data_IF_125520818996
#
_entry.id   IF_125520818996
#
_cell.length_a   1.000
_cell.length_b   1.000
_cell.length_c   1.000
_cell.angle_alpha   90.00
_cell.angle_beta   90.00
_cell.angle_gamma   90.00
#
_symmetry.space_group_name_H-M   'P 1'
#
loop_
_entity.id
_entity.type
_entity.pdbx_description
1 polymer ?
#
# COMPACT_ATOMS: atom_id res chain seq x y z
N UNK A 1 -7.83 19.38 -4.48
CA UNK A 1 -8.71 19.05 -5.37
C UNK A 1 -9.82 18.52 -4.45
N UNK A 2 -9.71 17.38 -3.61
CA UNK A 2 -10.53 16.59 -2.47
C UNK A 2 -10.73 17.43 -1.55
N UNK A 3 -10.44 18.50 -0.93
CA UNK A 3 -10.08 19.26 0.14
C UNK A 3 -11.16 20.04 -0.37
N UNK A 4 -11.05 21.08 -1.68
CA UNK A 4 -12.26 22.04 -1.91
C UNK A 4 -13.75 21.17 -2.35
N UNK A 5 -13.74 19.92 -2.93
CA UNK A 5 -15.31 19.38 -2.94
C UNK A 5 -15.74 19.02 -1.53
N UNK A 6 -14.66 18.79 -0.59
CA UNK A 6 -15.08 18.33 0.86
C UNK A 6 -15.38 19.71 1.09
N UNK A 7 -15.35 20.76 1.54
CA UNK A 7 -15.60 21.88 1.66
C UNK A 7 -16.42 22.22 1.06
N UNK A 8 -16.58 22.31 -0.40
CA UNK A 8 -18.24 23.26 -1.28
C UNK A 8 -19.67 22.29 -0.83
N UNK A 9 -19.30 20.97 -0.27
CA UNK A 9 -20.57 20.47 -0.18
C UNK A 9 -20.46 20.13 1.44
N UNK A 10 -19.73 20.47 2.52
CA UNK A 10 -20.31 20.98 4.03
C UNK A 10 -20.64 22.33 4.19
N UNK A 11 -20.30 22.90 3.42
CA UNK A 11 -20.65 24.41 3.01
C UNK A 11 -22.17 24.73 2.68
N UNK A 12 -22.50 23.68 1.62
CA UNK A 12 -23.91 23.58 1.37
C UNK A 12 -24.98 22.93 2.58
N UNK A 13 -24.36 22.09 3.79
CA UNK A 13 -25.21 21.43 4.37
C UNK A 13 -25.43 19.81 4.22
N UNK A 14 -24.62 19.49 2.95
CA UNK A 14 -24.06 18.12 2.40
C UNK A 14 -23.92 17.17 3.35
N UNK A 15 -23.81 15.81 3.62
CA UNK A 15 -23.50 14.72 3.96
C UNK A 15 -22.13 14.35 3.58
N UNK A 16 -20.90 14.07 3.82
CA UNK A 16 -19.47 13.09 3.26
C UNK A 16 -19.20 12.10 3.69
N UNK A 17 -19.08 10.97 3.26
CA UNK A 17 -18.21 9.88 3.67
C UNK A 17 -16.88 9.55 2.59
N UNK A 18 -15.82 9.55 3.65
CA UNK A 18 -14.84 9.10 3.39
C UNK A 18 -14.58 7.50 4.31
N UNK A 19 -14.33 6.83 2.90
CA UNK A 19 -14.42 5.00 3.15
C UNK A 19 -12.80 4.46 2.79
N UNK A 20 -12.26 4.00 3.95
CA UNK A 20 -10.84 2.91 3.47
C UNK A 20 -10.89 0.83 3.61
N UNK A 21 -10.86 0.28 3.41
CA UNK A 21 -10.88 -1.08 3.45
C UNK A 21 -9.74 -0.89 5.03
N UNK A 22 -9.23 -0.09 5.26
CA UNK A 22 -7.80 0.11 6.20
C UNK A 22 -8.08 1.17 7.37
N UNK A 23 -8.29 0.50 8.62
CA UNK A 23 -8.00 1.10 10.19
C UNK A 23 -7.24 2.30 9.79
N UNK A 24 -5.99 2.26 9.71
CA UNK A 24 -4.94 3.09 9.81
C UNK A 24 -5.24 4.18 8.90
N UNK A 25 -5.06 3.81 7.74
CA UNK A 25 -5.61 4.87 6.45
C UNK A 25 -6.98 5.94 7.36
N UNK A 26 -7.85 5.06 7.63
CA UNK A 26 -8.96 6.14 8.37
C UNK A 26 -8.36 7.26 9.62
N UNK A 27 -7.67 6.41 10.27
CA UNK A 27 -7.25 7.19 11.61
C UNK A 27 -6.42 8.66 11.21
N UNK A 28 -5.43 8.21 10.01
CA UNK A 28 -4.81 8.96 9.40
C UNK A 28 -5.53 10.15 8.78
N UNK A 29 -6.48 9.58 7.93
CA UNK A 29 -7.08 10.87 7.24
C UNK A 29 -8.09 11.76 8.35
N UNK A 30 -8.32 10.78 9.86
CA UNK A 30 -9.08 11.63 10.94
C UNK A 30 -8.15 12.56 11.23
N UNK A 31 -7.33 12.53 11.85
CA UNK A 31 -6.30 13.35 12.33
C UNK A 31 -5.81 14.82 11.56
N UNK A 32 -6.00 14.35 10.13
CA UNK A 32 -5.49 15.26 9.12
C UNK A 32 -6.59 16.41 8.94
N UNK A 33 -7.94 15.72 8.14
CA UNK A 33 -9.13 16.50 8.73
C UNK A 33 -9.55 17.26 9.42
N UNK A 34 -9.35 16.56 10.55
CA UNK A 34 -9.50 17.50 12.43
C UNK A 34 -8.77 19.06 12.20
N UNK A 35 -8.02 18.89 11.36
CA UNK A 35 -7.32 19.98 11.51
C UNK A 35 -7.12 20.95 10.70
N UNK A 36 -7.86 20.94 9.71
CA UNK A 36 -8.49 21.72 8.40
C UNK A 36 -10.36 22.11 8.23
N UNK A 37 -10.54 21.18 9.19
CA UNK A 37 -12.47 21.55 8.71
C UNK A 37 -12.83 21.18 10.53
N UNK A 38 -13.63 22.58 10.55
CA UNK A 38 -14.08 22.78 12.18
C UNK A 38 -14.95 22.38 12.29
N UNK A 39 -15.75 21.44 11.37
CA UNK A 39 -17.13 20.72 11.63
C UNK A 39 -16.75 19.66 12.15
N UNK A 40 -17.79 19.26 12.78
CA UNK A 40 -18.05 17.56 13.59
C UNK A 40 -17.34 16.45 12.38
N UNK A 41 -16.57 15.73 13.32
CA UNK A 41 -15.87 14.66 12.04
C UNK A 41 -16.30 13.09 13.27
N UNK A 42 -16.97 12.04 12.35
CA UNK A 42 -17.04 10.81 13.24
C UNK A 42 -16.16 10.11 12.58
N UNK A 43 -15.33 9.34 13.26
CA UNK A 43 -14.58 7.93 12.89
C UNK A 43 -15.20 6.85 13.22
N UNK A 44 -15.26 5.88 12.33
CA UNK A 44 -16.02 4.91 12.29
C UNK A 44 -14.79 3.62 12.23
N UNK A 45 -14.30 2.17 12.69
CA UNK A 45 -13.78 1.33 12.45
C UNK A 45 -14.71 0.30 13.80
N UNK A 46 -13.94 -0.95 13.80
CA UNK A 46 -14.40 -1.78 14.45
C UNK A 46 -14.55 -1.97 16.02
N UNK A 47 -13.32 -1.12 16.21
CA UNK A 47 -13.10 -0.79 18.11
C UNK A 47 -13.74 1.18 18.10
N UNK A 48 -14.61 1.34 17.10
CA UNK A 48 -14.82 2.67 17.47
C UNK A 48 -15.91 2.98 18.14
N UNK A 49 -16.00 4.14 18.99
CA UNK A 49 -16.98 4.09 19.99
C UNK A 49 -18.71 4.49 19.38
N UNK A 50 -19.69 4.48 19.79
CA UNK A 50 -20.88 4.85 19.25
C UNK A 50 -21.10 6.32 18.17
N UNK A 51 -21.53 5.66 17.15
CA UNK A 51 -22.18 6.41 15.98
C UNK A 51 -22.58 8.10 16.37
N UNK A 52 -21.70 9.03 16.54
CA UNK A 52 -22.58 10.49 16.50
C UNK A 52 -22.54 11.27 15.17
N UNK A 53 -24.31 11.71 15.16
CA UNK A 53 -24.79 12.31 13.47
C UNK A 53 -23.21 13.61 13.41
N UNK A 54 -22.43 13.05 12.19
CA UNK A 54 -21.92 14.60 11.54
C UNK A 54 -21.79 14.78 10.12
N UNK A 55 -21.78 15.77 9.77
CA UNK A 55 -21.64 16.13 8.17
C UNK A 55 -20.45 15.17 7.55
N UNK A 56 -19.11 15.09 8.31
CA UNK A 56 -18.32 14.05 7.68
C UNK A 56 -17.63 13.08 8.60
N UNK A 57 -18.27 11.90 8.01
CA UNK A 57 -17.82 10.87 8.23
C UNK A 57 -16.51 10.01 7.54
N UNK A 58 -15.41 9.36 8.35
CA UNK A 58 -14.38 9.14 8.54
C UNK A 58 -14.81 7.41 8.82
N UNK A 59 -14.91 6.25 7.64
CA UNK A 59 -14.70 5.28 8.38
C UNK A 59 -14.31 3.60 7.08
N UNK A 60 -14.16 3.04 8.10
CA UNK A 60 -13.76 1.34 7.12
C UNK A 60 -15.08 1.19 6.55
N UNK A 61 -14.51 0.42 5.29
CA UNK A 61 -15.91 0.20 3.91
C UNK A 61 -17.04 -0.69 4.59
N UNK A 62 -16.67 -1.70 5.64
CA UNK A 62 -17.50 -2.55 6.70
C UNK A 62 -18.52 -1.62 7.05
N UNK A 63 -18.40 -0.58 7.40
CA UNK A 63 -19.18 0.36 8.46
C UNK A 63 -20.10 0.83 7.66
N UNK A 64 -20.12 1.47 6.29
CA UNK A 64 -20.63 1.48 4.93
C UNK A 64 -22.17 0.99 5.90
N UNK A 65 -22.10 -0.25 5.52
CA UNK A 65 -23.06 -1.24 5.90
C UNK A 65 -24.35 -0.58 6.97
N UNK A 66 -23.82 0.37 7.84
CA UNK A 66 -24.82 0.84 8.97
C UNK A 66 -25.39 2.18 8.54
N UNK A 67 -25.02 2.42 7.25
CA UNK A 67 -25.82 4.04 6.41
C UNK A 67 -27.07 3.64 5.74
N UNK A 68 -27.74 4.42 5.20
CA UNK A 68 -29.23 3.82 3.74
C UNK A 68 -29.24 5.81 3.68
N UNK A 69 -28.60 5.94 2.32
CA UNK A 69 -29.61 7.23 1.77
C UNK A 69 -29.06 8.35 2.66
N UNK A 70 -27.35 8.25 2.86
CA UNK A 70 -27.12 9.26 4.02
C UNK A 70 -25.96 10.31 3.59
N UNK A 71 -25.51 10.01 2.69
CA UNK A 71 -24.39 10.80 1.39
C UNK A 71 -24.44 11.40 0.61
N UNK A 72 -24.29 12.90 0.24
CA UNK A 72 -24.23 13.43 -0.94
C UNK A 72 -22.89 13.12 -1.96
N UNK A 73 -21.83 12.87 -1.21
CA UNK A 73 -20.55 12.16 -1.34
C UNK A 73 -19.64 11.56 -1.00
N UNK A 74 -19.45 9.96 -1.85
CA UNK A 74 -18.92 9.35 -0.77
C UNK A 74 -17.74 9.17 -1.21
N UNK A 75 -16.38 8.86 -1.31
CA UNK A 75 -15.50 8.60 -1.26
C UNK A 75 -14.42 7.67 -1.07
N UNK A 76 -14.17 6.73 -1.73
CA UNK A 76 -12.89 5.12 -1.18
C UNK A 76 -11.96 5.14 -1.83
N UNK A 77 -11.44 5.32 -1.01
CA UNK A 77 -10.18 5.17 -0.79
C UNK A 77 -9.39 3.34 -0.68
N UNK A 78 -8.01 3.37 -1.91
CA UNK A 78 -7.64 2.09 -1.81
C UNK A 78 -8.33 0.85 -2.47
N UNK A 79 -9.77 1.51 -3.36
CA UNK A 79 -10.61 0.07 -3.50
C UNK A 79 -10.28 -0.84 -4.62
N UNK A 80 -8.97 -1.00 -4.58
CA UNK A 80 -8.16 -2.11 -5.15
C UNK A 80 -7.42 -2.90 -3.87
N UNK A 81 -8.04 -2.63 -2.97
CA UNK A 81 -7.37 -3.29 -1.77
C UNK A 81 -7.90 -4.53 -0.95
N UNK A 82 -7.75 -5.26 -0.43
CA UNK A 82 -8.74 -6.27 0.56
C UNK A 82 -9.16 -6.01 1.57
N UNK A 83 -10.21 -5.59 2.31
CA UNK A 83 -11.40 -6.32 1.42
C UNK A 83 -12.18 -6.09 0.64
N UNK A 84 -11.89 -5.00 0.39
CA UNK A 84 -13.22 -4.47 -0.45
C UNK A 84 -13.09 -4.80 -1.96
N UNK A 85 -11.73 -5.03 -2.77
CA UNK A 85 -11.60 -5.68 -3.82
C UNK A 85 -12.46 -7.33 -4.46
N UNK A 86 -13.47 -6.75 -4.83
CA UNK A 86 -13.95 -8.25 -5.47
C UNK A 86 -15.40 -8.76 -4.48
N UNK A 87 -15.52 -7.95 -3.42
CA UNK A 87 -16.47 -8.01 -1.88
C UNK A 87 -17.71 -7.28 -2.85
N UNK A 88 -19.09 -8.42 -3.05
CA UNK A 88 -20.59 -8.01 -3.82
C UNK A 88 -20.83 -6.89 -2.75
N UNK A 89 -20.90 -7.55 -0.98
CA UNK A 89 -21.28 -7.31 0.20
C UNK A 89 -20.93 -5.36 -0.08
N UNK A 90 -19.77 -5.29 0.02
CA UNK A 90 -19.01 -4.06 0.59
C UNK A 90 -19.44 -3.24 -1.15
N UNK A 91 -19.54 -3.21 -2.25
CA UNK A 91 -20.46 -2.73 -3.14
C UNK A 91 -21.72 -2.27 -3.19
N UNK A 92 -22.69 -3.23 -2.43
CA UNK A 92 -24.04 -3.32 -2.16
C UNK A 92 -24.06 -2.58 -0.96
N UNK A 93 -23.30 -1.92 -0.15
CA UNK A 93 -22.68 -0.89 0.72
C UNK A 93 -22.77 0.23 0.45
N UNK A 94 -21.77 0.67 -0.95
CA UNK A 94 -21.68 2.02 -1.31
C UNK A 94 -22.72 2.50 -2.24
N UNK A 95 -23.90 1.64 -2.82
CA UNK A 95 -24.30 2.11 -3.41
C UNK A 95 -25.53 2.13 -2.81
N UNK A 96 -25.90 1.83 -1.33
CA UNK A 96 -26.75 2.23 -0.85
C UNK A 96 -26.78 3.14 0.19
N UNK A 97 -25.58 3.61 0.64
CA UNK A 97 -25.44 4.32 1.45
C UNK A 97 -25.68 5.70 1.09
N UNK A 98 -25.42 5.93 -0.35
CA UNK A 98 -25.68 6.98 -1.25
C UNK A 98 -27.06 7.64 -1.30
N UNK A 99 -27.27 8.76 -1.46
CA UNK A 99 -28.28 9.42 -1.83
C UNK A 99 -28.71 9.24 -3.35
N UNK A 100 -29.63 9.14 -3.62
CA UNK A 100 -30.07 9.24 -5.01
C UNK A 100 -29.18 9.95 -6.50
N UNK A 101 -29.36 10.76 -5.40
CA UNK A 101 -28.72 11.93 -6.54
C UNK A 101 -26.80 11.76 -6.10
N UNK A 102 -26.51 11.11 -4.74
CA UNK A 102 -24.95 11.13 -4.08
C UNK A 102 -23.85 10.88 -5.56
N UNK A 103 -22.89 11.44 -5.02
CA UNK A 103 -22.03 11.28 -6.18
C UNK A 103 -20.58 10.08 -5.26
N UNK A 104 -20.08 9.13 -6.24
CA UNK A 104 -19.50 8.30 -5.81
C UNK A 104 -17.90 8.52 -6.09
N UNK A 105 -17.06 8.44 -5.20
CA UNK A 105 -15.65 9.10 -6.16
C UNK A 105 -14.47 7.46 -5.46
N UNK A 106 -14.18 6.58 -6.48
CA UNK A 106 -13.16 5.51 -6.06
C UNK A 106 -11.71 6.11 -6.66
N UNK A 107 -10.27 5.90 -5.58
CA UNK A 107 -9.42 6.30 -5.44
C UNK A 107 -8.73 5.82 -5.25
N UNK A 108 -7.59 5.37 -6.45
CA UNK A 108 -6.99 3.42 -6.49
C UNK A 108 -5.56 4.07 -7.09
N UNK A 109 -4.70 3.53 -6.75
CA UNK A 109 -2.91 3.68 -7.46
C UNK A 109 -3.15 2.61 -8.71
N UNK A 110 -3.59 1.50 -8.82
CA UNK A 110 -3.61 0.67 -9.81
C UNK A 110 -5.61 0.09 -9.62
N UNK A 111 -5.77 0.21 -11.25
CA UNK A 111 -7.11 -0.11 -12.06
C UNK A 111 -7.32 -1.61 -11.59
N UNK A 112 -8.19 -1.79 -10.98
CA UNK A 112 -9.12 -3.78 -11.49
C UNK A 112 -9.69 -3.82 -12.87
N UNK A 113 -9.67 -4.92 -12.89
CA UNK A 113 -10.09 -5.09 -14.18
C UNK A 113 -11.72 -4.68 -14.71
N UNK A 114 -12.51 -5.11 -12.88
CA UNK A 114 -13.96 -4.57 -13.18
C UNK A 114 -14.24 -3.46 -13.05
N UNK A 115 -13.54 -2.34 -12.79
CA UNK A 115 -13.41 -0.86 -12.90
C UNK A 115 -13.29 -0.30 -13.92
N UNK A 116 -11.96 -0.89 -15.05
CA UNK A 116 -11.62 -1.05 -16.19
C UNK A 116 -12.82 -1.07 -17.33
N UNK A 117 -13.46 -2.26 -17.00
CA UNK A 117 -14.88 -2.87 -17.12
C UNK A 117 -16.28 -1.65 -17.30
N UNK A 118 -16.50 -1.41 -16.19
CA UNK A 118 -17.11 0.15 -15.30
C UNK A 118 -17.16 1.48 -16.21
N UNK A 119 -15.86 1.88 -16.50
CA UNK A 119 -15.16 2.58 -17.47
C UNK A 119 -15.45 2.30 -19.03
N UNK A 120 -14.84 1.29 -19.43
CA UNK A 120 -15.48 0.90 -21.19
C UNK A 120 -17.02 1.11 -20.99
N UNK A 121 -17.71 0.80 -20.31
CA UNK A 121 -19.06 1.13 -20.61
C UNK A 121 -20.08 2.08 -20.29
N UNK A 122 -19.03 2.97 -20.06
CA UNK A 122 -19.68 4.29 -19.85
C UNK A 122 -20.02 4.76 -18.46
N UNK A 123 -20.01 3.63 -17.66
CA UNK A 123 -20.62 3.36 -16.19
C UNK A 123 -19.99 4.52 -15.00
N UNK A 124 -18.85 4.43 -15.27
CA UNK A 124 -17.42 5.45 -14.59
C UNK A 124 -16.71 6.03 -15.68
N UNK A 125 -16.37 7.46 -14.87
CA UNK A 125 -15.33 8.37 -15.51
C UNK A 125 -14.14 7.93 -15.10
N UNK A 126 -13.32 8.10 -15.82
CA UNK A 126 -11.46 7.91 -15.36
C UNK A 126 -11.27 9.29 -15.46
N UNK A 127 -10.25 9.36 -14.12
CA UNK A 127 -9.03 10.77 -14.40
C UNK A 127 -8.02 9.90 -13.98
N UNK A 128 -6.94 10.19 -14.64
CA UNK A 128 -5.63 9.97 -14.38
C UNK A 128 -4.83 11.54 -13.86
N UNK A 129 -4.32 11.03 -12.54
CA UNK A 129 -3.74 11.59 -11.99
C UNK A 129 -2.27 11.42 -12.22
N UNK A 130 -1.47 11.86 -13.44
CA UNK A 130 -0.17 10.77 -13.63
C UNK A 130 1.07 11.15 -13.17
N UNK A 131 1.24 13.03 -12.32
CA UNK A 131 2.11 13.23 -11.73
C UNK A 131 2.02 13.20 -10.09
N UNK A 132 3.04 12.93 -9.40
CA UNK A 132 3.22 12.76 -8.19
C UNK A 132 3.52 14.06 -7.75
N UNK A 133 3.24 14.30 -6.38
CA UNK A 133 3.05 15.71 -6.17
C UNK A 133 4.14 16.54 -6.32
N UNK A 134 5.63 15.83 -6.16
CA UNK A 134 6.94 16.07 -6.13
C UNK A 134 7.14 16.75 -7.76
N UNK A 135 6.45 16.05 -8.23
CA UNK A 135 6.61 16.44 -10.08
C UNK A 135 7.50 15.91 -10.53
N UNK A 136 8.13 14.61 -9.71
CA UNK A 136 9.37 13.30 -9.92
C UNK A 136 8.52 12.43 -10.93
N UNK A 137 9.69 11.55 -11.72
CA UNK A 137 8.91 10.39 -12.29
C UNK A 137 9.19 9.14 -11.07
N UNK A 138 8.37 7.95 -11.44
CA UNK A 138 8.61 6.78 -10.42
C UNK A 138 9.39 6.39 -11.10
N UNK A 139 10.02 5.87 -10.08
CA UNK A 139 11.66 5.13 -10.27
C UNK A 139 11.46 3.62 -11.26
N UNK A 140 11.63 3.58 -12.57
CA UNK A 140 11.35 2.27 -12.61
C UNK A 140 12.05 0.95 -12.43
N UNK A 141 11.41 0.32 -11.88
CA UNK A 141 12.17 -1.49 -11.39
C UNK A 141 13.51 -2.05 -12.47
N UNK A 142 14.39 -2.37 -11.94
CA UNK A 142 15.44 -3.06 -12.50
C UNK A 142 15.43 -4.73 -12.36
N UNK A 143 14.98 -5.30 -13.48
CA UNK A 143 14.69 -6.57 -13.09
C UNK A 143 16.28 -7.11 -12.57
N UNK A 144 16.47 -8.50 -11.85
CA UNK A 144 17.98 -8.45 -12.15
C UNK A 144 17.96 -10.13 -11.44
N UNK A 145 17.96 -10.84 -12.76
CA UNK A 145 18.05 -12.76 -12.51
C UNK A 145 18.94 -12.80 -11.33
N UNK A 146 18.19 -14.16 -10.42
CA UNK A 146 18.53 -14.33 -9.56
C UNK A 146 18.24 -15.60 -8.86
N UNK A 147 18.82 -16.83 -8.82
CA UNK A 147 18.41 -18.16 -8.07
C UNK A 147 18.45 -18.17 -6.62
N UNK A 148 17.72 -17.70 -5.33
CA UNK A 148 17.71 -18.03 -4.47
C UNK A 148 16.61 -19.51 -4.09
N UNK A 149 17.40 -20.69 -3.78
CA UNK A 149 16.87 -21.59 -3.30
C UNK A 149 16.47 -21.69 -1.70
N UNK A 150 15.18 -22.23 -0.93
CA UNK A 150 15.46 -22.36 0.34
C UNK A 150 16.61 -22.89 0.94
N UNK A 151 16.87 -23.95 0.36
CA UNK A 151 18.36 -24.93 0.61
C UNK A 151 19.20 -23.89 0.85
N UNK A 152 19.28 -22.75 0.09
CA UNK A 152 20.80 -21.77 0.18
C UNK A 152 20.51 -21.25 1.28
N UNK A 153 19.76 -20.79 1.47
CA UNK A 153 19.36 -19.91 3.01
C UNK A 153 19.66 -20.44 4.06
N UNK A 154 18.38 -21.89 3.86
CA UNK A 154 18.85 -22.64 5.05
C UNK A 154 20.20 -22.95 5.61
N UNK A 155 21.04 -22.86 4.60
CA UNK A 155 22.81 -23.21 4.77
C UNK A 155 23.73 -21.87 4.67
N UNK A 156 22.60 -20.85 5.02
CA UNK A 156 23.41 -19.31 5.42
C UNK A 156 24.49 -18.86 4.35
N UNK A 157 24.22 -19.48 2.77
CA UNK A 157 24.74 -19.53 2.13
C UNK A 157 23.51 -18.05 0.94
N UNK A 158 24.40 -16.98 0.52
CA UNK A 158 23.63 -15.92 0.10
C UNK A 158 24.07 -15.59 -1.45
N UNK A 159 23.77 -15.59 -2.43
CA UNK A 159 24.39 -15.80 -4.02
C UNK A 159 25.33 -14.45 -3.48
N UNK A 160 26.34 -14.50 -3.96
CA UNK A 160 27.37 -13.56 -3.64
C UNK A 160 27.04 -12.11 -5.13
N UNK A 161 26.45 -12.34 -6.08
CA UNK A 161 26.04 -11.27 -6.94
C UNK A 161 24.78 -10.22 -5.99
N UNK A 162 24.05 -11.15 -5.34
CA UNK A 162 23.26 -10.42 -4.37
C UNK A 162 23.80 -9.94 -3.58
N UNK A 163 24.59 -10.32 -2.53
CA UNK A 163 25.23 -9.64 -1.39
C UNK A 163 26.03 -8.29 -2.62
N UNK A 164 26.57 -7.98 -3.30
CA UNK A 164 27.12 -7.22 -3.76
C UNK A 164 26.31 -6.48 -4.59
N UNK A 165 25.04 -6.54 -4.47
CA UNK A 165 24.01 -5.45 -5.06
C UNK A 165 23.83 -4.60 -3.59
N UNK A 166 23.84 -5.46 -2.17
CA UNK A 166 23.45 -5.37 -1.36
C UNK A 166 24.73 -3.98 -0.65
N UNK A 167 26.16 -4.32 -1.18
CA UNK A 167 27.26 -3.69 -0.25
C UNK A 167 27.13 -2.42 -1.49
N UNK A 168 27.13 -2.87 -2.52
CA UNK A 168 26.81 -1.09 -3.35
C UNK A 168 25.63 -0.14 -2.99
N UNK A 169 24.65 -1.04 -2.45
CA UNK A 169 23.75 -0.26 -2.13
C UNK A 169 24.27 0.62 -0.76
N UNK A 170 24.54 -0.44 0.49
CA UNK A 170 25.13 -0.02 1.68
C UNK A 170 26.10 1.22 1.39
N UNK A 171 26.73 1.28 0.74
CA UNK A 171 27.89 2.78 0.43
C UNK A 171 27.58 3.91 0.30
N UNK A 172 25.74 4.32 -0.73
CA UNK A 172 24.87 4.63 0.02
C UNK A 172 24.46 5.75 1.11
N UNK A 173 24.49 4.86 2.28
CA UNK A 173 24.20 4.73 3.63
C UNK A 173 22.55 5.42 3.41
N UNK A 174 21.60 5.14 2.28
CA UNK A 174 20.31 5.24 2.50
C UNK A 174 19.58 4.08 3.44
N UNK A 175 18.54 3.88 3.44
CA UNK A 175 17.67 3.09 4.05
C UNK A 175 17.36 1.90 3.13
N UNK A 176 17.63 0.60 2.79
CA UNK A 176 17.46 -0.09 2.42
C UNK A 176 15.96 -0.99 2.70
N UNK A 177 14.80 -1.41 2.03
CA UNK A 177 13.64 -2.10 2.52
C UNK A 177 13.58 -3.02 1.32
N UNK A 178 13.76 -4.47 2.24
CA UNK A 178 13.95 -5.79 1.01
C UNK A 178 12.18 -6.18 1.47
N UNK A 179 11.62 -6.45 0.36
CA UNK A 179 10.30 -7.40 0.55
C UNK A 179 10.48 -8.90 0.29
N UNK A 180 10.10 -9.59 0.74
CA UNK A 180 10.15 -11.14 0.55
C UNK A 180 8.86 -11.60 0.52
N UNK A 181 8.07 -13.14 -0.37
CA UNK A 181 6.85 -13.38 -0.35
C UNK A 181 6.14 -13.51 0.76
N UNK A 182 7.10 -14.59 1.38
CA UNK A 182 6.59 -15.28 2.77
C UNK A 182 7.76 -15.30 4.26
N UNK A 183 6.97 -15.34 5.36
CA UNK A 183 7.29 -15.14 6.11
C UNK A 183 8.75 -15.75 6.52
N UNK A 184 8.67 -17.05 6.63
CA UNK A 184 10.08 -18.28 6.86
C UNK A 184 10.62 -18.09 5.92
N UNK A 185 10.91 -17.75 4.91
CA UNK A 185 12.00 -17.15 4.24
C UNK A 185 12.55 -15.83 4.22
N UNK A 186 11.63 -15.20 4.67
CA UNK A 186 12.10 -13.85 4.68
C UNK A 186 13.03 -13.61 6.06
N UNK A 187 12.27 -14.33 7.26
CA UNK A 187 13.10 -14.24 8.76
C UNK A 187 14.14 -14.53 8.77
N UNK A 188 14.26 -16.08 7.80
CA UNK A 188 15.63 -16.94 8.09
C UNK A 188 16.58 -15.90 7.26
N UNK A 189 16.00 -15.68 5.87
CA UNK A 189 16.82 -14.27 4.83
C UNK A 189 17.38 -13.63 5.79
N UNK A 190 16.89 -12.71 6.78
CA UNK A 190 17.25 -11.74 7.93
C UNK A 190 18.36 -11.97 8.47
N UNK A 191 18.18 -13.05 8.98
CA UNK A 191 19.15 -13.88 9.96
C UNK A 191 20.69 -13.79 9.36
N UNK A 192 20.84 -14.62 8.23
CA UNK A 192 21.48 -14.60 7.29
C UNK A 192 21.84 -13.65 6.92
N UNK A 193 21.56 -12.80 6.31
CA UNK A 193 21.72 -11.44 6.27
C UNK A 193 22.76 -10.78 6.98
N UNK A 194 22.47 -10.72 8.52
CA UNK A 194 22.80 -10.26 9.66
C UNK A 194 24.44 -11.09 9.54
N UNK A 195 24.26 -11.95 9.50
CA UNK A 195 25.95 -12.88 9.20
C UNK A 195 26.62 -12.23 8.38
N UNK A 196 26.48 -11.71 6.85
CA UNK A 196 27.51 -10.78 5.87
C UNK A 196 27.65 -9.71 6.63
N UNK A 197 26.71 -9.24 7.35
CA UNK A 197 26.55 -7.45 7.54
C UNK A 197 26.30 -7.12 9.16
N UNK A 198 28.00 -7.93 9.76
CA UNK A 198 27.40 -7.65 11.04
C UNK A 198 27.56 -6.22 11.97
N UNK A 199 28.05 -5.19 11.28
CA UNK A 199 27.95 -3.96 11.16
C UNK A 199 26.65 -2.79 11.21
N UNK A 200 25.62 -3.81 10.06
CA UNK A 200 24.35 -3.21 10.15
C UNK A 200 23.01 -3.68 10.56
N UNK A 201 22.40 -2.19 11.21
CA UNK A 201 21.14 -3.37 12.31
C UNK A 201 19.93 -3.79 11.07
N UNK A 202 19.72 -4.95 11.57
CA UNK A 202 18.84 -5.20 10.32
C UNK A 202 17.28 -6.26 11.20
N UNK A 203 16.02 -5.55 10.95
CA UNK A 203 15.20 -5.59 11.31
C UNK A 203 14.29 -6.58 10.38
N UNK A 204 13.29 -7.56 10.98
CA UNK A 204 12.38 -7.99 10.03
C UNK A 204 11.07 -8.54 10.74
N UNK A 205 10.33 -7.78 9.62
CA UNK A 205 8.62 -7.75 10.25
C UNK A 205 7.54 -8.16 9.41
N UNK A 206 6.70 -8.68 9.69
CA UNK A 206 5.61 -9.74 9.17
C UNK A 206 4.41 -8.93 9.93
N UNK A 207 3.32 -9.71 9.06
CA UNK A 207 1.97 -9.89 10.31
C UNK A 207 2.13 -10.47 11.86
N UNK A 208 2.72 -11.42 11.96
CA UNK A 208 2.90 -12.07 13.08
C UNK A 208 3.97 -11.19 13.80
N UNK A 209 4.84 -10.15 13.87
CA UNK A 209 5.36 -9.36 14.19
C UNK A 209 4.62 -8.60 15.58
N UNK A 210 4.94 -8.73 16.59
CA UNK A 210 4.54 -8.31 18.01
C UNK A 210 4.72 -7.19 18.11
N UNK A 211 6.17 -6.30 17.95
CA UNK A 211 7.01 -5.11 17.63
C UNK A 211 6.59 -4.47 16.57
N UNK A 212 6.00 -4.65 16.29
CA UNK A 212 5.97 -4.56 14.33
C UNK A 212 6.14 -2.61 14.36
N UNK A 213 5.74 -1.92 14.90
CA UNK A 213 5.21 -0.46 14.91
C UNK A 213 6.67 0.19 15.55
N UNK A 214 7.13 -0.57 16.55
CA UNK A 214 8.06 -0.06 17.23
C UNK A 214 9.44 -0.28 16.19
N UNK A 215 9.72 -1.20 15.66
CA UNK A 215 10.70 -1.68 14.54
C UNK A 215 10.72 -0.92 13.18
N UNK A 216 9.53 -0.53 12.88
CA UNK A 216 9.09 0.38 11.42
C UNK A 216 9.31 1.77 11.88
N UNK A 217 9.04 2.14 12.72
CA UNK A 217 9.26 3.66 13.46
C UNK A 217 10.88 3.71 13.80
N UNK A 218 11.25 2.41 14.42
CA UNK A 218 12.84 3.03 13.92
C UNK A 218 13.82 2.66 12.89
N UNK A 219 13.05 1.81 11.91
CA UNK A 219 13.73 2.36 10.45
C UNK A 219 13.51 3.44 10.08
N UNK A 220 12.25 4.12 10.53
CA UNK A 220 11.94 5.31 9.61
C UNK A 220 13.16 6.52 10.36
N UNK A 221 13.39 6.09 11.36
CA UNK A 221 14.44 7.05 12.52
C UNK A 221 15.92 7.03 12.06
N UNK A 222 15.66 6.23 10.95
CA UNK A 222 17.40 5.64 10.83
C UNK A 222 18.37 4.77 11.73
N UNK A 223 17.56 4.29 12.66
CA UNK A 223 18.23 2.78 14.17
C UNK A 223 18.39 2.15 13.44
N UNK A 224 17.78 1.91 12.29
CA UNK A 224 17.63 0.26 11.44
C UNK A 224 18.17 0.97 10.25
N UNK A 225 18.82 0.12 9.72
CA UNK A 225 19.71 0.38 8.29
C UNK A 225 19.05 -0.25 7.42
N UNK A 226 18.70 -1.80 7.98
CA UNK A 226 18.10 -2.81 6.64
C UNK A 226 16.51 -3.78 7.54
N UNK A 227 15.59 -2.87 6.48
CA UNK A 227 14.22 -3.62 7.07
C UNK A 227 13.39 -4.55 5.71
N UNK A 228 14.03 -5.72 6.50
CA UNK A 228 13.18 -7.16 6.17
C UNK A 228 11.85 -7.38 6.11
N UNK A 229 10.78 -7.38 4.93
CA UNK A 229 9.23 -7.20 5.14
C UNK A 229 8.86 -8.37 4.42
N UNK A 230 7.75 -8.98 4.92
CA UNK A 230 6.70 -9.98 3.61
C UNK A 230 5.58 -8.54 3.70
N UNK A 231 5.55 -9.46 2.35
CA UNK A 231 3.81 -8.71 1.75
C UNK A 231 2.87 -9.68 1.77
N UNK A 232 2.04 -10.20 2.55
CA UNK A 232 1.10 -10.66 3.25
C UNK A 232 -0.13 -10.59 2.33
N UNK A 233 -0.16 -10.72 1.21
CA UNK A 233 -2.01 -11.17 0.30
C UNK A 233 -2.03 -12.41 1.16
N UNK A 234 -2.71 -13.12 1.66
CA UNK A 234 -3.64 -13.79 1.92
C UNK A 234 -4.71 -13.83 1.13
N UNK A 235 -4.98 -14.49 -0.13
CA UNK A 235 -5.56 -14.61 -0.94
C UNK A 235 -6.45 -15.94 -0.06
N UNK A 236 -7.29 -16.19 0.44
CA UNK A 236 -8.43 -17.29 0.43
C UNK A 236 -7.55 -18.23 0.84
N UNK A 237 -7.61 -18.00 2.55
CA UNK A 237 -7.73 -19.09 3.49
C UNK A 237 -8.96 -19.21 4.02
N UNK A 238 -9.90 -20.37 4.12
CA UNK A 238 -10.97 -20.22 4.33
C UNK A 238 -10.67 -21.02 6.10
N UNK A 239 -10.75 -19.80 7.24
CA UNK A 239 -10.81 -20.58 8.49
C UNK A 239 -11.45 -20.90 8.76
N UNK A 240 -11.37 -22.33 9.42
CA UNK A 240 -12.68 -22.80 10.72
C UNK A 240 -13.17 -21.54 11.25
N UNK A 241 -14.73 -21.41 11.52
CA UNK A 241 -15.19 -20.62 12.41
C UNK A 241 -14.68 -20.93 13.74
N UNK A 242 -14.07 -19.89 14.58
CA UNK A 242 -13.62 -19.69 15.87
C UNK A 242 -12.63 -18.92 16.07
N UNK A 243 -12.99 -17.54 16.61
CA UNK A 243 -11.76 -16.31 16.76
C UNK A 243 -11.79 -16.01 15.48
N UNK A 244 -12.36 -14.57 15.72
CA UNK A 244 -12.02 -13.11 15.13
C UNK A 244 -11.07 -12.90 15.54
N UNK A 245 -9.49 -13.45 14.93
CA UNK A 245 -8.45 -12.18 15.45
C UNK A 245 -8.61 -11.57 14.14
N UNK A 246 -8.54 -10.10 14.01
CA UNK A 246 -8.45 -8.99 13.50
C UNK A 246 -7.24 -9.13 13.06
N UNK A 247 -7.09 -9.58 11.32
CA UNK A 247 -6.04 -9.77 10.53
C UNK A 247 -5.78 -7.91 10.16
N UNK A 248 -5.01 -7.55 11.26
CA UNK A 248 -4.80 -6.20 10.57
C UNK A 248 -3.37 -6.87 9.13
N UNK A 249 -4.07 -6.73 8.23
CA UNK A 249 -3.29 -7.11 6.71
C UNK A 249 -1.70 -6.02 6.75
N UNK A 250 -0.96 -6.77 6.30
CA UNK A 250 0.96 -6.64 6.30
C UNK A 250 1.12 -5.22 5.55
N UNK A 251 0.02 -5.00 4.79
CA UNK A 251 0.00 -4.34 3.65
C UNK A 251 0.40 -2.46 4.52
N UNK A 252 0.94 -2.48 5.46
CA UNK A 252 1.28 -1.47 6.62
C UNK A 252 2.64 -0.59 5.88
N UNK A 253 3.70 -1.87 5.45
CA UNK A 253 4.79 -1.25 4.34
C UNK A 253 4.55 -1.18 3.13
N UNK A 254 3.61 -1.36 2.53
CA UNK A 254 2.58 -0.79 1.25
C UNK A 254 2.06 0.08 1.13
N UNK A 255 1.29 0.33 2.15
CA UNK A 255 0.05 1.79 2.09
C UNK A 255 0.51 2.58 3.63
N UNK A 256 0.41 3.94 3.23
CA UNK A 256 0.26 4.52 4.62
C UNK A 256 1.36 5.11 4.96
N UNK A 257 2.62 4.49 5.31
CA UNK A 257 3.74 5.02 5.77
C UNK A 257 4.65 5.02 4.87
N UNK A 258 5.29 6.63 4.99
CA UNK A 258 6.39 7.23 4.17
C UNK A 258 7.85 6.71 5.03
N UNK A 259 8.80 6.26 4.02
CA UNK A 259 9.91 6.71 4.48
C UNK A 259 10.89 7.10 3.56
N UNK A 260 11.63 8.19 4.01
CA UNK A 260 11.94 9.50 3.06
C UNK A 260 13.64 8.54 2.58
N UNK A 261 13.80 9.05 1.59
CA UNK A 261 15.22 8.13 0.79
C UNK A 261 15.20 7.08 0.84
N UNK A 262 14.31 5.88 0.77
CA UNK A 262 14.27 4.57 0.84
C UNK A 262 15.14 3.93 -0.46
N UNK A 263 15.77 3.31 -0.72
CA UNK A 263 15.83 1.82 -1.72
C UNK A 263 15.12 0.94 -1.46
N UNK A 264 15.14 0.45 -2.63
CA UNK A 264 13.86 -1.04 -2.35
C UNK A 264 14.49 -2.33 -3.12
N UNK A 265 14.55 -3.40 -2.92
CA UNK A 265 14.76 -4.61 -3.30
C UNK A 265 12.92 -5.77 -2.97
N UNK A 266 13.69 -6.34 -4.26
CA UNK A 266 11.81 -6.89 -4.33
C UNK A 266 12.71 -8.39 -4.61
N UNK A 267 12.71 -9.72 -3.54
CA UNK A 267 13.13 -11.17 -3.20
C UNK A 267 11.67 -11.99 -4.14
N UNK A 268 12.75 -12.43 -5.06
CA UNK A 268 11.70 -13.24 -5.87
C UNK A 268 10.41 -12.75 -5.87
N UNK A 269 10.77 -11.61 -6.99
CA UNK A 269 9.14 -10.54 -7.24
C UNK A 269 8.46 -11.20 -8.69
N UNK A 270 8.69 -12.37 -9.29
CA UNK A 270 8.07 -13.05 -9.57
C UNK A 270 6.85 -14.80 -8.98
N UNK A 271 7.25 -14.50 -7.63
CA UNK A 271 6.39 -15.08 -6.84
C UNK A 271 4.79 -14.88 -7.00
N UNK A 272 3.94 -15.81 -6.82
CA UNK A 272 2.61 -15.65 -7.17
C UNK A 272 2.34 -14.43 -6.14
N UNK A 273 2.45 -14.62 -4.67
CA UNK A 273 2.21 -13.83 -3.93
C UNK A 273 2.25 -12.15 -4.44
N UNK A 274 3.29 -11.58 -5.36
CA UNK A 274 3.38 -10.26 -5.94
C UNK A 274 2.67 -10.06 -6.87
N UNK A 275 1.51 -9.66 -6.98
CA UNK A 275 0.76 -8.85 -8.09
C UNK A 275 1.20 -7.67 -8.98
N UNK A 276 0.61 -7.68 -9.90
CA UNK A 276 1.16 -6.46 -10.76
C UNK A 276 0.70 -4.89 -9.74
N UNK A 277 -0.08 -5.02 -8.87
CA UNK A 277 -0.74 -4.07 -8.52
C UNK A 277 0.16 -3.67 -7.26
N UNK A 278 0.83 -4.90 -6.43
CA UNK A 278 1.84 -4.85 -4.89
C UNK A 278 2.97 -4.15 -5.62
N UNK A 279 3.50 -5.18 -7.04
CA UNK A 279 4.49 -3.79 -7.37
C UNK A 279 4.71 -3.20 -7.84
N UNK A 280 3.60 -2.43 -8.39
CA UNK A 280 3.65 -1.09 -8.39
C UNK A 280 3.74 -0.15 -7.10
N UNK A 281 2.86 -0.26 -5.96
CA UNK A 281 2.84 0.03 -4.75
C UNK A 281 4.42 0.35 -4.20
N UNK A 282 5.00 -1.09 -4.21
CA UNK A 282 6.36 -1.28 -4.11
C UNK A 282 7.28 -0.01 -4.26
N UNK A 283 6.97 0.22 -5.89
CA UNK A 283 7.81 0.58 -6.83
C UNK A 283 7.65 1.98 -5.96
N UNK A 284 6.35 2.76 -5.70
CA UNK A 284 5.79 3.68 -5.37
C UNK A 284 6.50 4.68 -4.32
N UNK A 285 7.59 3.46 -3.80
CA UNK A 285 7.84 3.83 -2.18
C UNK A 285 9.10 4.43 -2.57
N UNK A 286 10.09 4.09 -3.93
CA UNK A 286 11.00 4.91 -4.36
C UNK A 286 11.01 6.02 -4.41
N UNK A 287 12.26 7.00 -4.10
CA UNK A 287 12.05 8.28 -4.90
C UNK A 287 10.44 9.28 -4.07
N UNK A 288 10.17 9.22 -2.96
CA UNK A 288 9.09 10.13 -2.19
C UNK A 288 9.25 11.11 -1.78
N UNK A 289 10.82 11.02 -1.40
CA UNK A 289 11.28 12.65 -1.07
C UNK A 289 11.69 13.55 -2.33
N UNK A 290 11.57 15.03 -1.70
CA UNK A 290 12.38 16.21 -2.73
C UNK A 290 13.73 15.94 -3.19
N UNK A 291 14.09 15.65 -1.73
CA UNK A 291 15.61 15.94 -1.22
C UNK A 291 16.35 14.85 -1.84
N UNK A 292 15.54 13.50 -2.75
CA UNK A 292 15.88 12.08 -3.47
C UNK A 292 14.80 11.71 -4.19
N UNK A 293 14.52 12.40 -5.31
CA UNK A 293 13.37 12.06 -6.12
C UNK A 293 13.55 10.32 -7.12
N UNK A 294 15.16 10.19 -6.90
CA UNK A 294 15.53 8.63 -7.00
C UNK A 294 15.52 7.31 -6.41
N UNK A 295 16.64 6.61 -6.50
CA UNK A 295 16.82 5.55 -5.69
C UNK A 295 17.05 4.51 -6.41
N UNK A 296 17.80 3.05 -5.80
CA UNK A 296 17.63 1.55 -6.61
C UNK A 296 16.30 0.89 -6.19
N UNK A 297 15.59 0.25 -7.02
CA UNK A 297 14.75 -0.09 -7.09
C UNK A 297 14.68 -1.59 -8.00
N UNK A 298 15.39 -2.94 -7.08
CA UNK A 298 15.56 -3.66 -8.09
C UNK A 298 14.27 -5.31 -7.67
N UNK A 299 14.33 -5.50 -8.75
CA UNK A 299 13.46 -7.10 -8.85
C UNK A 299 14.71 -8.04 -9.33
N UNK A 300 14.70 -8.97 -7.93
CA UNK A 300 15.22 -10.07 -8.15
C UNK A 300 14.37 -10.93 -8.58
N UNK A 301 14.62 -11.78 -9.56
CA UNK A 301 13.66 -13.49 -10.21
C UNK A 301 14.53 -14.18 -10.59
N UNK A 302 14.01 -15.52 -10.50
CA UNK A 302 14.11 -16.98 -11.16
C UNK A 302 13.64 -17.08 -12.50
N UNK A 303 12.92 -15.97 -13.48
CA UNK A 303 12.30 -15.83 -14.31
C UNK A 303 11.35 -15.09 -14.17
N UNK A 304 11.13 -14.31 -15.26
CA UNK A 304 10.09 -12.82 -15.26
C UNK A 304 8.96 -13.22 -15.84
N UNK A 305 7.98 -12.64 -14.91
CA UNK A 305 6.59 -13.19 -15.12
C UNK A 305 5.94 -12.45 -15.45
N UNK A 306 4.24 -12.50 -16.17
CA UNK A 306 3.01 -11.65 -16.55
C UNK A 306 3.10 -10.26 -15.50
N UNK A 307 2.99 -10.63 -14.04
CA UNK A 307 2.44 -9.82 -13.28
C UNK A 307 3.96 -8.62 -13.54
N UNK A 308 5.18 -8.67 -12.94
CA UNK A 308 6.26 -8.23 -13.02
C UNK A 308 6.13 -7.43 -14.28
N UNK A 309 6.48 -7.68 -15.53
CA UNK A 309 6.01 -7.30 -16.99
C UNK A 309 5.05 -6.08 -16.57
N UNK A 310 3.83 -6.46 -16.84
CA UNK A 310 2.55 -5.71 -16.68
C UNK A 310 3.11 -4.48 -15.58
N UNK A 311 3.66 -4.73 -14.43
CA UNK A 311 3.85 -3.89 -13.25
C UNK A 311 5.42 -2.62 -14.16
N UNK A 312 6.01 -3.08 -14.36
CA UNK A 312 7.59 -2.23 -15.11
C UNK A 312 6.42 -1.11 -16.24
N UNK A 313 5.69 -2.14 -17.35
CA UNK A 313 5.06 -1.35 -18.38
C UNK A 313 4.13 -0.12 -17.65
N UNK A 314 3.36 -0.43 -16.89
CA UNK A 314 2.22 0.34 -16.18
C UNK A 314 2.88 1.62 -15.42
N UNK A 315 4.22 1.78 -15.02
CA UNK A 315 5.32 2.78 -14.60
C UNK A 315 5.73 3.38 -15.43
N UNK A 316 6.20 2.77 -16.54
CA UNK A 316 6.85 3.37 -17.53
C UNK A 316 5.69 4.40 -18.72
N UNK A 317 4.64 3.61 -18.56
CA UNK A 317 3.10 4.24 -19.00
C UNK A 317 3.07 5.53 -18.58
N UNK A 318 2.95 5.57 -16.66
CA UNK A 318 2.26 6.89 -15.79
C UNK A 318 3.44 7.85 -16.01
N UNK A 319 4.98 7.24 -16.09
CA UNK A 319 5.96 8.24 -16.82
C UNK A 319 5.87 9.32 -18.00
N UNK A 320 5.61 8.28 -19.03
CA UNK A 320 5.36 8.71 -20.14
C UNK A 320 3.67 10.11 -20.15
N UNK A 321 2.60 9.61 -19.22
CA UNK A 321 1.75 10.78 -19.03
C UNK A 321 2.06 11.58 -18.34
N UNK A 322 2.83 11.61 -17.21
CA UNK A 322 3.37 12.91 -16.48
C UNK A 322 4.08 13.46 -17.16
N UNK A 323 4.76 13.34 -18.62
CA UNK A 323 5.32 14.13 -19.09
C UNK A 323 7.13 13.51 -18.90
N UNK A 324 7.35 12.78 -18.75
CA UNK A 324 8.47 11.99 -18.18
C UNK A 324 8.74 11.06 -19.40
N UNK A 325 9.54 11.37 -20.42
CA UNK A 325 9.85 10.75 -21.56
C UNK A 325 11.31 9.68 -21.22
#
# INVERSE_FOLDING_TARGET
MIYETLASILNQGGAVALASPRIDVCIELYKRLSRDFSCPISLLHGESEAYERSPLVIATTHQLLKFYRAFDLLIIDEVDAFPFVDNKMLYYAVDHCLKSDGVKVFLTATSTDQLDKQVKQGKLKKLHLARRFHANPLVVPKPIWLNLSLERLQRDKLPRSFLQQIRIQRQTQFPLLIFFPNIEDGLTFAKSLQTYLPNEKIDFVSSLTTDRLEKVENFRKGNTQILVSTTILKRGVTFPRKEITILISTTILERGVTFPCVDVFVVEANHCLFSRSALVQIAGRVGRSADRPDGKLLFFHNGMNRAMKKAIMEIKTMNKKGGFA
#
